data_IF_116370905149
#
_entry.id   IF_116370905149
#
_cell.length_a   1.000
_cell.length_b   1.000
_cell.length_c   1.000
_cell.angle_alpha   90.00
_cell.angle_beta   90.00
_cell.angle_gamma   90.00
#
_symmetry.space_group_name_H-M   'P 1'
#
loop_
_entity.id
_entity.type
_entity.pdbx_description
1 polymer ?
#
# COMPACT_ATOMS: atom_id res chain seq x y z
N UNK A 1 20.76 8.90 -27.64
CA UNK A 1 19.12 9.59 -27.10
C UNK A 1 19.36 10.55 -25.81
N UNK A 2 18.72 11.47 -25.48
CA UNK A 2 18.97 12.57 -24.61
C UNK A 2 18.70 12.00 -23.48
N UNK A 3 19.59 13.14 -22.50
CA UNK A 3 19.42 12.77 -21.04
C UNK A 3 17.18 13.10 -20.50
N UNK A 4 17.10 14.02 -21.08
CA UNK A 4 15.63 14.46 -21.65
C UNK A 4 14.71 12.92 -21.09
N UNK A 5 14.71 11.64 -22.35
CA UNK A 5 14.33 11.19 -22.43
C UNK A 5 14.45 10.04 -21.21
N UNK A 6 15.46 9.78 -20.68
CA UNK A 6 15.76 9.19 -19.65
C UNK A 6 14.99 9.51 -18.23
N UNK A 7 14.82 10.75 -18.15
CA UNK A 7 14.08 11.64 -17.04
C UNK A 7 12.85 11.24 -17.51
N UNK A 8 12.21 11.76 -18.71
CA UNK A 8 10.26 11.06 -19.00
C UNK A 8 10.16 9.40 -18.70
N UNK A 9 10.82 8.60 -19.01
CA UNK A 9 10.71 6.73 -18.37
C UNK A 9 10.95 7.01 -16.45
N UNK A 10 11.86 7.71 -16.26
CA UNK A 10 12.11 7.45 -14.49
C UNK A 10 10.94 8.31 -13.53
N UNK A 11 10.20 9.34 -14.69
CA UNK A 11 8.91 9.96 -13.83
C UNK A 11 7.93 9.38 -14.37
N UNK A 12 7.69 8.62 -15.50
CA UNK A 12 6.70 7.98 -15.71
C UNK A 12 5.49 7.58 -15.41
N UNK A 13 5.84 6.02 -14.29
CA UNK A 13 5.67 5.46 -13.43
C UNK A 13 4.52 6.33 -12.43
N UNK A 14 4.65 7.84 -11.82
CA UNK A 14 4.48 8.49 -11.22
C UNK A 14 2.97 9.58 -11.77
N UNK A 15 3.64 9.51 -13.40
CA UNK A 15 2.67 10.80 -14.11
C UNK A 15 1.07 9.25 -14.71
N UNK A 16 1.88 8.02 -14.41
CA UNK A 16 0.58 7.26 -14.56
C UNK A 16 -0.37 7.02 -13.32
N UNK A 17 0.45 7.30 -12.13
CA UNK A 17 -0.19 7.35 -10.66
C UNK A 17 -1.35 7.94 -10.49
N UNK A 18 -0.75 9.62 -10.56
CA UNK A 18 -1.78 10.63 -10.87
C UNK A 18 -2.75 10.55 -11.84
N UNK A 19 -2.55 10.19 -13.36
CA UNK A 19 -3.39 10.00 -14.16
C UNK A 19 -4.70 8.88 -13.63
N UNK A 20 -4.13 7.91 -12.98
CA UNK A 20 -5.17 6.39 -12.65
C UNK A 20 -5.69 6.73 -11.57
N UNK A 21 -5.32 7.65 -10.22
CA UNK A 21 -5.42 7.57 -9.37
C UNK A 21 -5.97 8.78 -8.91
N UNK A 22 -5.58 10.05 -9.14
CA UNK A 22 -5.96 11.42 -8.78
C UNK A 22 -7.31 11.47 -8.63
N UNK A 23 -8.33 10.78 -8.93
CA UNK A 23 -9.73 10.67 -8.77
C UNK A 23 -9.88 10.99 -7.28
N UNK A 24 -8.90 9.76 -6.75
CA UNK A 24 -9.49 10.01 -5.12
C UNK A 24 -9.09 10.80 -4.69
N UNK A 25 -8.54 11.88 -4.73
CA UNK A 25 -9.01 13.16 -3.91
C UNK A 25 -10.14 14.05 -3.87
N UNK A 26 -11.08 13.33 -4.87
CA UNK A 26 -12.66 13.66 -4.22
C UNK A 26 -13.59 13.09 -3.23
N UNK A 27 -12.92 11.70 -2.92
CA UNK A 27 -13.51 10.72 -1.68
C UNK A 27 -13.22 11.56 -0.56
N UNK A 28 -14.69 11.44 0.16
CA UNK A 28 -14.27 11.68 1.58
C UNK A 28 -13.57 10.25 2.42
N UNK A 29 -13.20 10.42 3.72
CA UNK A 29 -13.05 9.89 4.76
C UNK A 29 -14.07 8.36 4.80
N UNK A 30 -13.36 7.37 5.08
CA UNK A 30 -14.09 6.11 5.06
C UNK A 30 -13.94 4.88 5.48
N UNK A 31 -14.63 4.03 5.83
CA UNK A 31 -14.43 2.42 6.69
C UNK A 31 -13.36 3.03 7.85
N UNK A 32 -12.32 2.68 7.79
CA UNK A 32 -10.79 2.45 8.86
C UNK A 32 -10.43 4.45 8.79
N UNK A 33 -10.56 5.04 8.05
CA UNK A 33 -10.41 5.90 8.37
C UNK A 33 -10.88 6.61 8.97
N UNK A 34 -11.87 7.19 9.69
CA UNK A 34 -12.44 7.57 10.81
C UNK A 34 -11.51 6.98 12.23
N UNK A 35 -11.64 5.98 12.52
CA UNK A 35 -10.71 5.50 13.87
C UNK A 35 -9.20 6.04 13.90
N UNK A 36 -8.51 5.61 12.62
CA UNK A 36 -7.27 6.14 12.60
C UNK A 36 -7.05 7.33 13.34
N UNK A 37 -8.26 8.70 12.59
CA UNK A 37 -7.93 9.59 12.60
C UNK A 37 -7.91 10.15 14.39
N UNK A 38 -8.89 9.51 14.91
CA UNK A 38 -9.29 9.94 15.69
C UNK A 38 -8.21 9.32 16.62
N UNK A 39 -7.32 8.59 17.02
CA UNK A 39 -6.12 8.33 17.33
C UNK A 39 -5.06 9.32 16.73
N UNK A 40 -4.85 9.74 15.75
CA UNK A 40 -3.77 10.79 15.21
C UNK A 40 -4.27 11.88 16.10
N UNK A 41 -5.12 12.39 16.29
CA UNK A 41 -6.15 13.83 16.74
C UNK A 41 -6.14 13.37 18.14
N UNK A 42 -6.27 12.37 19.02
CA UNK A 42 -5.92 12.49 20.64
C UNK A 42 -4.78 12.60 20.80
N UNK A 43 -3.56 11.92 20.34
CA UNK A 43 -2.35 11.80 20.85
C UNK A 43 -1.23 12.93 20.39
N UNK A 44 -0.31 13.09 21.21
CA UNK A 44 0.61 14.22 20.81
C UNK A 44 1.68 13.88 19.85
N UNK A 45 1.63 12.84 19.29
CA UNK A 45 2.26 11.79 17.46
C UNK A 45 3.38 11.54 18.69
N UNK A 46 4.24 11.60 19.54
CA UNK A 46 5.09 11.02 20.35
C UNK A 46 4.51 10.02 21.13
N UNK A 47 3.29 10.00 21.82
CA UNK A 47 3.01 9.01 22.39
C UNK A 47 2.40 7.80 21.83
N UNK A 48 2.12 8.15 20.39
CA UNK A 48 2.10 6.58 19.44
C UNK A 48 3.23 5.99 19.66
N UNK A 49 3.89 6.11 20.15
CA UNK A 49 5.46 5.02 19.97
C UNK A 49 5.07 4.33 21.12
N UNK A 50 5.09 4.82 22.30
CA UNK A 50 4.20 4.14 23.47
C UNK A 50 3.00 2.70 23.59
N UNK A 51 2.61 3.00 22.08
CA UNK A 51 1.68 2.34 21.59
C UNK A 51 0.07 2.88 22.17
N UNK A 52 -1.03 2.18 21.72
CA UNK A 52 -2.41 2.48 22.06
C UNK A 52 -3.09 1.28 22.75
N UNK A 53 -3.54 0.75 23.27
CA UNK A 53 -4.46 0.12 23.93
C UNK A 53 -5.92 -0.23 22.84
N UNK A 54 -6.47 0.85 22.36
CA UNK A 54 -7.40 0.89 21.15
C UNK A 54 -7.06 0.19 19.67
N UNK A 55 -5.92 0.33 19.66
CA UNK A 55 -5.27 -0.21 18.49
C UNK A 55 -4.67 -1.41 18.41
N UNK A 56 -4.78 -2.20 17.16
CA UNK A 56 -4.32 -3.71 17.41
C UNK A 56 -3.16 -3.80 16.71
N UNK A 57 -2.40 -3.14 16.10
CA UNK A 57 -0.82 -2.75 15.35
C UNK A 57 -0.50 -1.90 16.02
N UNK A 58 1.30 -2.17 16.31
CA UNK A 58 2.43 -1.66 16.76
C UNK A 58 2.81 -0.53 15.36
N UNK A 59 2.57 0.97 15.12
CA UNK A 59 2.67 1.34 13.64
C UNK A 59 2.95 2.84 13.69
N UNK A 60 3.62 3.22 14.68
CA UNK A 60 4.18 4.65 15.19
C UNK A 60 4.48 5.40 14.14
N UNK A 61 5.41 5.42 13.14
CA UNK A 61 5.63 5.61 12.05
C UNK A 61 4.50 6.48 11.01
N UNK A 62 3.56 5.70 11.36
CA UNK A 62 2.74 6.22 9.93
C UNK A 62 1.70 7.18 10.59
N UNK A 63 1.40 7.13 11.95
CA UNK A 63 0.50 7.76 12.61
C UNK A 63 1.20 9.31 12.52
N UNK A 64 2.78 9.03 13.24
CA UNK A 64 3.43 10.57 13.41
C UNK A 64 3.65 11.33 11.84
N UNK A 65 3.95 10.79 10.59
CA UNK A 65 2.90 11.29 9.61
C UNK A 65 2.12 11.71 9.57
N UNK A 66 1.05 11.29 9.61
CA UNK A 66 -0.39 11.80 9.80
C UNK A 66 -0.34 13.30 10.38
N UNK A 67 0.12 13.22 11.56
CA UNK A 67 0.09 14.07 12.59
C UNK A 67 0.90 15.29 12.64
N UNK A 68 2.11 15.23 12.17
CA UNK A 68 3.28 16.13 10.85
C UNK A 68 1.92 16.54 10.04
N UNK A 69 1.37 15.94 8.99
CA UNK A 69 0.44 16.61 7.86
C UNK A 69 -0.68 17.59 8.53
N UNK A 70 -1.46 17.30 8.92
CA UNK A 70 -2.40 17.55 10.08
C UNK A 70 -1.79 19.16 10.61
N UNK A 71 -0.61 18.83 11.40
CA UNK A 71 -0.36 20.38 11.86
C UNK A 71 0.14 21.17 11.28
N UNK A 72 0.88 20.77 10.09
CA UNK A 72 1.95 21.44 8.86
C UNK A 72 1.03 21.90 7.79
N UNK A 73 -0.32 21.22 7.21
CA UNK A 73 -0.40 21.27 6.07
C UNK A 73 -2.16 21.37 5.94
N UNK A 74 -3.05 20.55 6.13
CA UNK A 74 -4.11 21.37 6.73
C UNK A 74 -4.86 20.47 7.57
N UNK A 75 -5.23 20.61 8.47
CA UNK A 75 -6.29 19.83 9.74
C UNK A 75 -7.18 19.15 8.60
N UNK A 76 -7.50 17.64 8.60
CA UNK A 76 -8.12 16.70 8.66
C UNK A 76 -9.02 16.82 7.07
N UNK A 77 -8.13 17.52 6.15
CA UNK A 77 -8.87 17.23 4.84
C UNK A 77 -8.57 16.50 3.96
N UNK A 78 -9.53 15.32 3.18
CA UNK A 78 -9.06 13.99 2.81
C UNK A 78 -8.33 14.02 1.59
N UNK A 79 -8.61 15.27 0.91
CA UNK A 79 -8.07 15.80 -0.61
C UNK A 79 -6.79 15.61 -0.28
N UNK A 80 -5.66 16.05 0.86
CA UNK A 80 -4.17 16.36 1.40
C UNK A 80 -3.33 14.98 1.14
N UNK A 81 -4.81 13.68 2.51
CA UNK A 81 -4.08 12.72 2.65
C UNK A 81 -4.09 11.67 1.13
N UNK A 82 -5.03 11.86 0.71
CA UNK A 82 -5.57 11.02 -0.61
C UNK A 82 -4.26 11.75 -2.11
N UNK A 83 -3.95 12.81 -1.34
CA UNK A 83 -2.58 13.46 -2.51
C UNK A 83 -1.27 12.63 -1.99
N UNK A 84 -1.08 12.41 -0.79
CA UNK A 84 -0.21 11.82 -0.22
C UNK A 84 -0.35 10.10 -0.66
N UNK A 85 -1.15 9.87 -0.41
CA UNK A 85 -1.11 8.09 -1.28
C UNK A 85 -0.68 7.80 -2.40
N UNK A 86 -1.53 8.92 -3.38
CA UNK A 86 -1.36 8.91 -4.72
C UNK A 86 0.19 9.39 -4.98
N UNK A 87 0.84 10.15 -4.39
CA UNK A 87 2.14 10.89 -4.53
C UNK A 87 3.49 9.61 -4.15
N UNK A 88 3.23 8.40 -3.21
CA UNK A 88 3.80 8.40 -2.49
C UNK A 88 3.99 6.53 -3.56
N UNK A 89 2.74 6.42 -3.53
CA UNK A 89 2.55 4.99 -4.55
C UNK A 89 3.41 5.16 -5.66
N UNK A 90 2.79 6.45 -6.53
CA UNK A 90 3.59 6.64 -7.91
C UNK A 90 5.04 6.58 -7.59
N UNK A 91 6.05 7.54 -6.72
CA UNK A 91 7.21 7.28 -6.20
C UNK A 91 7.97 5.80 -5.98
N UNK A 92 7.13 4.70 -5.33
CA UNK A 92 6.90 4.16 -5.00
C UNK A 92 7.28 3.21 -6.54
N UNK A 93 6.76 3.76 -7.70
CA UNK A 93 6.82 2.84 -9.40
C UNK A 93 8.28 3.38 -9.16
N UNK A 94 8.15 4.81 -9.17
CA UNK A 94 9.73 5.13 -9.70
C UNK A 94 11.19 4.28 -9.60
N UNK A 95 10.63 4.15 -8.05
CA UNK A 95 12.12 3.61 -7.24
C UNK A 95 12.58 2.11 -7.71
N UNK A 96 10.97 1.35 -8.02
CA UNK A 96 11.03 -0.06 -8.65
C UNK A 96 11.56 0.00 -9.76
N UNK A 97 11.64 1.08 -10.48
CA UNK A 97 11.52 1.54 -12.02
C UNK A 97 13.14 1.55 -12.13
N UNK A 98 13.51 2.21 -10.53
CA UNK A 98 15.33 2.76 -10.70
C UNK A 98 15.99 1.11 -10.55
N UNK A 99 15.34 0.40 -9.33
CA UNK A 99 16.08 -0.88 -8.78
C UNK A 99 16.21 -1.78 -10.49
N UNK A 100 15.36 -1.29 -10.84
CA UNK A 100 14.78 -2.48 -12.18
C UNK A 100 16.35 -2.41 -13.56
N UNK A 101 15.97 -0.61 -13.84
CA UNK A 101 17.51 -0.15 -14.33
C UNK A 101 18.65 -0.91 -14.12
N UNK A 102 19.35 -0.55 -12.57
CA UNK A 102 20.60 -1.25 -12.31
C UNK A 102 20.56 -2.56 -11.91
N UNK A 103 19.61 -3.16 -11.51
CA UNK A 103 19.62 -4.69 -11.88
C UNK A 103 19.72 -4.79 -13.51
N UNK A 104 19.12 -4.50 -14.45
CA UNK A 104 19.23 -5.21 -15.56
C UNK A 104 20.33 -3.99 -16.46
N UNK A 105 21.49 -3.97 -16.27
CA UNK A 105 22.73 -3.28 -16.38
C UNK A 105 22.17 -1.81 -17.38
N UNK A 106 21.62 -1.32 -16.79
CA UNK A 106 20.93 0.03 -17.28
C UNK A 106 19.75 0.10 -18.53
N UNK A 107 19.10 -1.42 -18.72
CA UNK A 107 17.88 -1.24 -19.66
C UNK A 107 17.02 -0.10 -19.16
N UNK A 108 16.67 0.77 -19.90
CA UNK A 108 15.76 1.66 -19.57
C UNK A 108 14.26 1.53 -20.04
N UNK A 109 14.23 0.22 -20.94
CA UNK A 109 12.90 -0.22 -20.83
C UNK A 109 12.39 -1.04 -19.81
N UNK A 110 13.36 -1.50 -19.06
CA UNK A 110 12.80 -2.35 -18.06
C UNK A 110 12.73 -0.80 -16.65
N UNK A 111 13.21 -0.08 -16.56
CA UNK A 111 13.18 0.51 -15.96
C UNK A 111 11.39 1.25 -15.99
N UNK A 112 11.09 1.86 -16.65
CA UNK A 112 9.83 2.17 -17.34
C UNK A 112 8.44 1.21 -17.15
N UNK A 113 8.75 -0.17 -17.58
CA UNK A 113 8.14 -1.36 -17.85
C UNK A 113 7.84 -1.88 -16.09
N UNK A 114 8.95 -1.77 -15.57
CA UNK A 114 8.88 -2.10 -13.69
C UNK A 114 8.04 -1.44 -13.06
N UNK A 115 8.42 0.02 -13.38
CA UNK A 115 7.63 0.53 -12.48
C UNK A 115 6.05 0.95 -13.00
N UNK A 116 5.99 0.55 -14.13
CA UNK A 116 4.57 1.16 -14.84
C UNK A 116 3.76 -0.27 -14.33
N UNK A 117 4.32 -1.16 -14.73
CA UNK A 117 3.66 -3.01 -14.39
C UNK A 117 3.43 -2.58 -12.85
N UNK A 118 3.92 -1.98 -11.97
CA UNK A 118 3.62 -1.77 -10.52
C UNK A 118 2.45 -0.86 -10.29
N UNK A 119 2.63 0.28 -10.49
CA UNK A 119 1.34 1.14 -10.58
C UNK A 119 0.05 0.49 -11.64
N UNK A 120 -0.16 0.02 -12.64
CA UNK A 120 -1.30 -0.85 -13.12
C UNK A 120 -1.81 -2.03 -12.51
N UNK A 121 -1.11 -2.32 -11.47
CA UNK A 121 -1.21 -3.95 -11.44
C UNK A 121 -2.54 -4.11 -10.53
N UNK A 122 -3.86 -5.08 -10.65
CA UNK A 122 -4.79 -4.85 -10.36
C UNK A 122 -5.64 -4.85 -9.19
N UNK A 123 -4.83 -4.97 -8.21
CA UNK A 123 -4.79 -5.12 -7.22
C UNK A 123 -4.80 -3.67 -6.00
N UNK A 124 -3.37 -2.70 -7.12
CA UNK A 124 -3.21 -1.91 -6.17
C UNK A 124 -3.98 -0.60 -5.83
N UNK A 125 -5.08 -0.85 -6.30
CA UNK A 125 -6.30 0.71 -6.24
C UNK A 125 -6.87 0.77 -4.86
N UNK A 126 -6.70 -0.28 -4.18
CA UNK A 126 -7.53 -0.66 -2.85
C UNK A 126 -6.82 0.32 -1.93
N UNK A 127 -5.33 -0.12 -2.65
CA UNK A 127 -4.25 0.33 -1.06
C UNK A 127 -4.18 1.79 -1.28
N UNK A 128 -4.35 2.29 -2.87
CA UNK A 128 -4.12 3.93 -2.84
C UNK A 128 -5.43 4.48 -2.86
N UNK A 129 -6.80 4.06 -2.55
CA UNK A 129 -8.04 4.71 -2.95
C UNK A 129 -8.56 4.75 -1.07
N UNK A 130 -8.04 3.68 -0.22
CA UNK A 130 -7.85 3.76 1.29
C UNK A 130 -7.01 4.75 2.04
N UNK A 131 -7.42 6.05 3.17
CA UNK A 131 -6.53 6.91 3.35
C UNK A 131 -5.98 5.83 4.31
N UNK A 132 -6.24 4.48 4.80
CA UNK A 132 -6.48 4.03 6.28
C UNK A 132 -4.70 3.65 5.45
N UNK A 133 -4.96 3.00 4.00
CA UNK A 133 -4.21 2.13 3.71
C UNK A 133 -2.63 2.65 3.35
N UNK A 134 -2.47 3.82 3.85
CA UNK A 134 -1.40 4.76 4.41
C UNK A 134 -0.11 3.89 4.69
N UNK A 135 -0.49 3.12 5.74
CA UNK A 135 0.34 2.17 6.62
C UNK A 135 0.98 1.37 5.38
N UNK A 136 0.37 0.74 4.18
CA UNK A 136 1.33 -0.12 3.28
C UNK A 136 2.04 0.25 2.41
N UNK A 137 1.40 2.00 2.01
CA UNK A 137 2.28 2.82 0.92
C UNK A 137 3.69 3.19 1.49
N UNK A 138 3.26 3.95 2.88
CA UNK A 138 4.43 4.39 3.23
C UNK A 138 5.83 2.94 3.48
N UNK A 139 5.29 1.80 4.14
CA UNK A 139 5.91 0.80 4.12
C UNK A 139 6.92 -0.01 2.63
N UNK A 140 5.90 0.32 1.41
CA UNK A 140 6.23 -0.07 0.28
C UNK A 140 6.98 0.79 -0.11
N UNK A 141 6.87 2.56 0.01
CA UNK A 141 8.04 3.47 -0.47
C UNK A 141 9.34 3.41 0.02
N UNK A 142 9.30 3.15 1.51
CA UNK A 142 10.42 3.20 2.34
C UNK A 142 11.47 2.44 2.55
N UNK A 143 10.48 0.82 2.23
CA UNK A 143 11.18 -0.23 1.49
C UNK A 143 11.96 -0.33 0.26
N UNK A 144 11.15 0.57 -1.10
CA UNK A 144 12.03 0.58 -2.23
C UNK A 144 13.03 1.45 -2.21
N UNK A 145 12.71 2.35 -1.00
CA UNK A 145 13.78 3.46 -1.33
C UNK A 145 15.02 3.46 -0.29
N UNK A 146 14.70 2.32 0.45
CA UNK A 146 16.41 1.85 0.95
C UNK A 146 16.63 0.52 0.34
N UNK A 147 16.31 0.11 -0.31
CA UNK A 147 16.89 -0.75 -1.75
C UNK A 147 17.02 -0.29 -2.29
N UNK A 148 16.73 0.90 -2.88
CA UNK A 148 17.72 1.45 -4.15
C UNK A 148 18.48 2.54 -3.59
N UNK A 149 18.85 2.75 -2.48
CA UNK A 149 19.68 3.82 -1.64
C UNK A 149 20.53 2.94 -1.46
N UNK A 150 20.71 1.41 -0.80
CA UNK A 150 21.74 0.36 -1.21
C UNK A 150 22.05 -0.10 -2.35
N UNK A 151 21.39 -0.38 -3.77
CA UNK A 151 21.80 -0.33 -4.83
C UNK A 151 22.81 1.05 -4.89
N UNK A 152 22.75 2.07 -4.65
CA UNK A 152 23.55 3.13 -4.83
C UNK A 152 25.01 3.27 -3.95
N UNK A 153 24.78 2.49 -2.83
CA UNK A 153 25.63 2.71 -1.85
C UNK A 153 26.94 1.47 -2.40
N UNK A 154 26.39 0.22 -2.44
CA UNK A 154 27.43 -0.76 -3.07
C UNK A 154 27.54 -0.91 -4.22
N UNK A 155 27.42 0.34 -5.36
CA UNK A 155 28.27 0.59 -6.56
C UNK A 155 29.19 1.15 -6.38
N UNK A 156 29.72 2.08 -4.92
CA UNK A 156 30.58 2.74 -5.21
C UNK A 156 31.08 4.31 -5.50
N UNK A 157 29.31 4.54 -6.20
CA UNK A 157 29.44 5.46 -6.34
C UNK A 157 28.33 6.99 -5.19
N UNK A 158 28.29 6.46 -4.42
CA UNK A 158 27.70 7.43 -3.27
C UNK A 158 28.46 7.44 -1.91
N UNK A 159 28.31 8.43 -1.39
CA UNK A 159 28.82 8.76 0.00
C UNK A 159 28.03 8.54 1.23
N UNK A 160 28.71 8.87 2.41
CA UNK A 160 27.19 8.57 3.28
C UNK A 160 26.36 9.12 3.56
N UNK A 161 25.67 10.28 2.96
CA UNK A 161 24.56 10.77 2.59
C UNK A 161 23.08 9.80 2.21
N UNK A 162 23.67 8.81 1.43
CA UNK A 162 23.16 7.83 0.79
C UNK A 162 22.81 6.70 1.84
N UNK A 163 23.87 6.35 2.68
CA UNK A 163 23.77 5.53 3.37
C UNK A 163 22.90 5.46 4.50
N UNK A 164 22.53 7.45 5.45
CA UNK A 164 21.68 7.64 5.98
C UNK A 164 20.43 7.55 5.31
N UNK A 165 20.19 8.15 3.94
CA UNK A 165 19.17 7.30 3.37
C UNK A 165 18.96 6.23 3.72
N UNK A 166 19.45 5.03 3.73
CA UNK A 166 18.75 3.25 3.84
C UNK A 166 18.36 3.67 4.72
N UNK A 167 19.28 4.42 6.17
CA UNK A 167 19.28 3.81 7.57
C UNK A 167 17.56 4.44 7.88
N UNK A 168 17.51 5.50 7.51
CA UNK A 168 15.69 6.66 7.49
C UNK A 168 15.18 5.70 6.83
N UNK A 169 15.21 5.13 6.03
CA UNK A 169 13.61 4.62 5.05
C UNK A 169 13.88 3.54 5.77
N UNK A 170 14.95 2.82 5.93
CA UNK A 170 14.64 1.37 7.27
C UNK A 170 13.99 1.51 7.92
N UNK A 171 14.24 2.43 8.92
CA UNK A 171 13.19 2.93 10.51
C UNK A 171 12.19 3.37 9.81
N UNK A 172 12.07 4.06 8.43
CA UNK A 172 10.20 4.19 8.19
C UNK A 172 9.76 3.31 7.93
N UNK A 173 10.38 2.58 6.84
CA UNK A 173 9.18 1.18 6.43
C UNK A 173 9.29 0.39 8.04
N UNK A 174 10.17 -0.34 8.54
CA UNK A 174 9.90 -1.21 9.62
C UNK A 174 9.10 -0.76 10.61
N UNK A 175 9.10 0.95 10.99
CA UNK A 175 7.74 1.35 12.19
C UNK A 175 6.67 1.70 11.41
N UNK A 176 6.65 1.81 10.06
CA UNK A 176 5.58 2.34 9.60
C UNK A 176 3.90 0.88 9.40
N UNK A 177 4.68 -0.49 9.35
CA UNK A 177 3.56 -1.32 9.14
C UNK A 177 4.94 -2.77 9.82
N UNK A 178 3.78 -3.64 10.37
CA UNK A 178 4.66 -5.09 10.65
C UNK A 178 5.53 -5.60 9.69
N UNK A 179 4.52 -5.76 8.13
CA UNK A 179 5.54 -6.48 6.91
C UNK A 179 7.05 -5.45 6.82
N UNK A 180 7.00 -4.25 7.35
CA UNK A 180 8.32 -4.01 7.21
C UNK A 180 9.79 -4.23 7.64
N UNK A 181 9.63 -5.48 8.76
CA UNK A 181 10.46 -6.54 8.71
C UNK A 181 10.91 -7.26 7.68
N UNK A 182 9.78 -7.17 6.77
CA UNK A 182 10.45 -8.37 5.31
C UNK A 182 11.59 -7.30 4.39
N UNK A 183 12.11 -6.14 4.60
CA UNK A 183 13.26 -5.52 4.71
C UNK A 183 14.34 -6.30 4.69
N UNK A 184 14.45 -7.05 5.48
CA UNK A 184 16.03 -7.43 6.00
C UNK A 184 15.98 -8.70 4.97
N UNK A 185 15.26 -9.88 4.68
CA UNK A 185 14.72 -10.90 3.77
C UNK A 185 15.04 -10.49 2.05
N UNK A 186 14.92 -9.29 1.72
CA UNK A 186 14.57 -8.02 0.30
C UNK A 186 16.09 -7.78 0.14
N UNK A 187 16.65 -7.15 1.58
CA UNK A 187 18.31 -6.48 1.45
C UNK A 187 19.30 -7.55 1.12
N UNK A 188 18.99 -8.87 2.43
CA UNK A 188 19.96 -10.18 1.78
C UNK A 188 19.31 -10.78 0.34
N UNK A 189 18.72 -10.57 -0.15
CA UNK A 189 18.48 -11.40 -1.49
C UNK A 189 19.17 -10.05 -2.65
N UNK A 190 19.01 -8.81 -2.20
CA UNK A 190 19.86 -7.70 -2.89
C UNK A 190 20.94 -7.72 -3.05
N UNK A 191 21.74 -8.21 -1.97
CA UNK A 191 23.30 -8.87 -1.83
C UNK A 191 23.62 -9.66 -2.58
N UNK A 192 23.07 -10.72 -2.56
CA UNK A 192 22.78 -12.13 -3.08
C UNK A 192 22.85 -11.59 -4.75
N UNK A 193 21.65 -11.11 -5.37
CA UNK A 193 21.43 -10.82 -6.22
C UNK A 193 22.86 -10.06 -7.48
N UNK A 194 23.41 -9.38 -6.24
CA UNK A 194 24.83 -8.63 -6.30
C UNK A 194 26.17 -9.08 -6.44
N UNK A 195 26.01 -10.19 -5.34
CA UNK A 195 27.39 -11.29 -4.87
C UNK A 195 27.22 -11.99 -6.15
N UNK A 196 26.12 -12.41 -7.18
CA UNK A 196 26.78 -13.10 -8.28
C UNK A 196 27.28 -12.69 -9.45
N UNK A 197 27.79 -11.27 -9.25
CA UNK A 197 28.15 -10.44 -10.07
C UNK A 197 29.05 -9.87 -10.37
N UNK A 198 29.12 -9.36 -8.47
CA UNK A 198 30.76 -8.45 -8.20
C UNK A 198 30.60 -9.06 -6.77
N UNK A 199 31.79 -9.55 -6.06
CA UNK A 199 31.51 -9.24 -4.78
C UNK A 199 31.59 -8.18 -4.05
N UNK A 200 30.05 -8.15 -3.17
CA UNK A 200 30.60 -6.23 -2.39
C UNK A 200 31.25 -6.46 -1.51
N UNK A 201 32.08 -5.53 -1.07
CA UNK A 201 32.67 -4.75 -0.25
C UNK A 201 32.24 -5.47 1.19
N UNK A 202 32.77 -6.50 2.00
CA UNK A 202 32.07 -6.77 3.82
C UNK A 202 31.62 -5.89 4.13
N UNK A 203 32.45 -4.19 4.32
CA UNK A 203 32.14 -3.51 5.32
C UNK A 203 30.84 -2.70 4.79
N UNK A 204 30.76 -2.45 3.70
CA UNK A 204 29.88 -1.52 2.53
C UNK A 204 28.32 -2.34 3.24
N UNK A 205 28.27 -4.04 2.96
CA UNK A 205 27.42 -4.58 3.18
C UNK A 205 26.88 -4.82 4.68
N UNK A 206 27.94 -4.53 5.19
CA UNK A 206 27.90 -4.50 7.29
C UNK A 206 26.56 -3.36 7.56
N UNK A 207 27.55 -2.60 6.39
CA UNK A 207 27.16 -1.09 6.99
C UNK A 207 25.44 -0.82 6.40
N UNK A 208 25.16 -1.57 5.90
CA UNK A 208 23.51 -1.87 5.25
C UNK A 208 23.00 -2.60 6.55
N UNK A 209 23.39 -3.58 6.07
CA UNK A 209 22.66 -5.13 7.20
C UNK A 209 22.23 -4.86 8.44
N UNK A 210 23.63 -4.45 9.09
CA UNK A 210 23.74 -4.58 10.73
C UNK A 210 22.41 -3.56 11.26
N UNK A 211 22.36 -2.77 10.25
CA UNK A 211 21.14 -1.45 11.47
C UNK A 211 20.19 -2.22 10.82
N UNK A 212 20.01 -2.48 9.54
CA UNK A 212 18.66 -3.57 9.40
C UNK A 212 17.80 -4.23 10.34
N UNK A 213 19.23 -5.51 10.44
CA UNK A 213 18.67 -6.04 11.64
C UNK A 213 18.69 -5.60 12.86
N UNK A 214 19.39 -4.93 13.52
CA UNK A 214 18.96 -4.19 14.67
C UNK A 214 17.77 -3.47 14.53
N UNK A 215 17.04 -2.64 13.69
CA UNK A 215 16.04 -1.98 13.74
C UNK A 215 14.64 -3.16 13.40
N UNK A 216 14.81 -4.29 13.03
CA UNK A 216 13.97 -5.51 12.95
C UNK A 216 13.78 -5.95 14.18
N UNK A 217 15.50 -6.14 14.52
CA UNK A 217 15.02 -6.66 16.58
C UNK A 217 14.49 -5.84 17.12
N UNK A 218 14.44 -4.35 16.84
CA UNK A 218 14.29 -3.69 17.90
C UNK A 218 12.96 -3.52 17.74
N UNK A 219 12.10 -3.22 16.33
CA UNK A 219 11.05 -3.63 16.36
C UNK A 219 9.63 -4.95 16.87
N UNK A 220 10.51 -5.50 16.38
CA UNK A 220 9.87 -7.27 17.27
C UNK A 220 9.15 -7.16 18.96
N UNK A 221 10.97 -6.40 19.26
CA UNK A 221 10.87 -6.11 20.80
C UNK A 221 9.84 -5.34 21.32
N UNK A 222 10.14 -4.15 20.60
CA UNK A 222 8.59 -3.04 20.66
C UNK A 222 7.54 -3.69 20.65
N UNK A 223 7.48 -4.42 19.51
CA UNK A 223 5.69 -5.23 19.32
C UNK A 223 5.17 -6.08 20.29
N UNK A 224 6.19 -6.92 20.82
CA UNK A 224 5.94 -7.80 21.92
C UNK A 224 5.58 -7.47 23.67
N UNK A 225 6.32 -5.73 23.45
CA UNK A 225 6.30 -5.24 24.74
C UNK A 225 5.50 -4.05 25.36
N UNK A 226 5.51 -3.54 24.07
CA UNK A 226 4.40 -2.01 23.73
C UNK A 226 2.61 -2.38 23.83
N UNK A 227 1.69 -1.84 24.78
CA UNK A 227 0.40 -2.06 25.14
C UNK A 227 -0.49 -1.83 23.76
N UNK A 228 -1.01 -3.22 23.02
CA UNK A 228 -1.68 -2.66 21.94
C UNK A 228 -3.53 -3.26 22.26
N UNK A 229 -4.22 -3.11 22.12
CA UNK A 229 -5.08 -3.93 21.70
C UNK A 229 -5.41 -5.56 21.53
N UNK A 230 -5.31 -6.60 22.75
CA UNK A 230 -5.60 -7.80 22.76
C UNK A 230 -5.94 -7.99 21.04
N UNK A 231 -4.90 -8.94 20.23
CA UNK A 231 -5.26 -8.99 18.79
C UNK A 231 -6.36 -9.78 18.93
N UNK A 232 -7.90 -9.32 18.34
CA UNK A 232 -8.78 -10.27 18.12
C UNK A 232 -8.39 -10.98 17.60
N UNK A 233 -9.15 -12.59 17.80
CA UNK A 233 -8.05 -13.77 16.90
C UNK A 233 -8.23 -13.87 15.67
N UNK A 234 -8.45 -13.03 14.69
CA UNK A 234 -8.92 -12.97 13.07
C UNK A 234 -7.77 -13.66 12.47
N UNK A 235 -6.75 -14.10 12.27
CA UNK A 235 -5.65 -14.22 11.59
C UNK A 235 -4.75 -15.85 11.96
N UNK A 236 -4.86 -16.42 13.00
CA UNK A 236 -4.49 -17.07 13.34
C UNK A 236 -4.61 -18.40 12.39
N UNK A 237 -5.70 -18.52 11.45
CA UNK A 237 -6.39 -19.65 10.52
C UNK A 237 -6.04 -19.33 9.07
N UNK A 238 -5.48 -18.23 8.81
CA UNK A 238 -5.51 -18.63 7.42
C UNK A 238 -4.25 -18.91 6.90
N UNK A 239 -5.02 -20.28 5.98
CA UNK A 239 -4.31 -21.26 5.08
C UNK A 239 -3.25 -20.62 4.70
N UNK A 240 -2.18 -21.01 4.38
CA UNK A 240 -1.00 -20.54 3.57
C UNK A 240 -1.70 -20.44 2.24
N UNK A 241 -2.58 -21.58 1.61
CA UNK A 241 -3.10 -21.52 0.44
C UNK A 241 -3.92 -20.20 0.18
N UNK A 242 -4.51 -20.12 1.03
CA UNK A 242 -5.19 -18.49 0.79
C UNK A 242 -4.50 -17.40 0.16
N UNK A 243 -3.52 -16.94 1.28
CA UNK A 243 -2.59 -16.23 0.82
C UNK A 243 -1.77 -16.79 -0.47
N UNK A 244 -1.50 -17.56 -0.43
CA UNK A 244 -0.61 -17.81 -1.91
C UNK A 244 -1.45 -18.01 -3.44
N UNK A 245 -2.80 -17.95 -2.82
CA UNK A 245 -3.98 -17.55 -4.49
C UNK A 245 -3.94 -16.44 -4.69
N UNK A 246 -4.15 -15.57 -3.41
CA UNK A 246 -4.31 -13.79 -3.99
C UNK A 246 -2.65 -13.88 -4.83
N UNK A 247 -1.92 -13.87 -4.03
CA UNK A 247 -0.48 -13.30 -4.64
C UNK A 247 -0.54 -14.30 -6.58
N UNK A 248 -1.09 -15.77 -6.32
CA UNK A 248 -0.86 -16.43 -7.52
C UNK A 248 -1.56 -15.47 -8.48
N UNK A 249 -2.94 -15.12 -7.87
CA UNK A 249 -3.64 -14.69 -8.90
C UNK A 249 -3.28 -13.11 -9.40
N UNK A 250 -2.58 -12.86 -8.69
CA UNK A 250 -1.87 -11.11 -8.62
C UNK A 250 -0.86 -11.42 -9.73
N UNK A 251 -0.29 -12.35 -9.95
CA UNK A 251 1.08 -13.20 -11.19
C UNK A 251 0.19 -13.01 -12.53
N UNK A 252 -0.86 -14.02 -11.91
CA UNK A 252 -1.71 -14.20 -13.37
C UNK A 252 -2.68 -13.33 -14.00
N UNK A 253 -2.63 -11.87 -13.49
CA UNK A 253 -3.32 -10.83 -14.10
C UNK A 253 -2.36 -10.34 -15.35
N UNK A 254 -3.28 -10.07 -16.49
CA UNK A 254 -4.66 -9.77 -16.61
C UNK A 254 -5.22 -11.33 -17.43
N UNK A 255 -4.38 -12.72 -17.93
CA UNK A 255 -4.94 -13.28 -18.42
C UNK A 255 -5.96 -14.28 -17.33
N UNK A 256 -6.09 -13.95 -16.27
CA UNK A 256 -7.29 -14.43 -15.03
C UNK A 256 -8.43 -13.70 -15.75
N UNK A 257 -8.44 -12.46 -15.87
CA UNK A 257 -9.75 -11.69 -16.37
C UNK A 257 -10.00 -12.43 -17.85
N UNK A 258 -9.22 -12.44 -18.82
CA UNK A 258 -9.54 -12.51 -19.78
C UNK A 258 -10.04 -14.54 -20.31
N UNK A 259 -9.76 -14.94 -19.05
CA UNK A 259 -9.75 -16.66 -18.99
C UNK A 259 -11.23 -16.69 -18.58
N UNK A 260 -11.73 -15.93 -17.94
CA UNK A 260 -12.95 -15.66 -17.46
C UNK A 260 -14.01 -15.10 -17.93
N UNK A 261 -13.58 -14.49 -18.98
CA UNK A 261 -14.46 -13.54 -20.02
C UNK A 261 -15.03 -14.89 -21.07
N UNK A 262 -13.91 -15.64 -21.47
CA UNK A 262 -13.98 -16.86 -22.35
C UNK A 262 -14.66 -18.14 -21.77
N UNK A 263 -14.60 -18.36 -20.49
CA UNK A 263 -14.81 -19.50 -20.52
C UNK A 263 -16.19 -19.38 -19.44
N UNK A 264 -17.15 -18.47 -19.27
CA UNK A 264 -18.00 -17.81 -18.54
C UNK A 264 -18.19 -17.81 -16.93
N UNK A 265 -18.90 -17.65 -16.07
CA UNK A 265 -18.91 -17.40 -14.83
C UNK A 265 -19.04 -18.10 -14.05
N UNK A 266 -19.68 -19.82 -14.47
CA UNK A 266 -20.21 -20.85 -13.71
C UNK A 266 -19.36 -21.63 -13.45
N UNK A 267 -18.17 -22.33 -14.67
CA UNK A 267 -17.56 -23.47 -14.52
C UNK A 267 -16.10 -23.60 -14.13
N UNK A 268 -15.79 -22.38 -14.51
CA UNK A 268 -14.34 -22.22 -13.63
C UNK A 268 -13.30 -22.65 -12.71
N UNK A 269 -13.81 -23.51 -12.35
CA UNK A 269 -13.26 -24.74 -11.43
C UNK A 269 -11.81 -24.43 -10.68
N UNK A 270 -11.40 -24.87 -9.66
CA UNK A 270 -10.17 -24.47 -8.93
C UNK A 270 -9.14 -25.29 -10.07
N UNK A 271 -9.25 -25.96 -10.51
CA UNK A 271 -7.98 -26.47 -11.38
C UNK A 271 -7.61 -25.02 -12.79
N UNK A 272 -8.84 -24.16 -12.96
CA UNK A 272 -8.28 -23.30 -14.02
C UNK A 272 -7.09 -22.23 -13.22
N UNK A 273 -7.78 -22.00 -11.88
CA UNK A 273 -6.47 -21.08 -11.05
C UNK A 273 -5.27 -21.99 -10.85
N UNK A 274 -5.28 -23.42 -10.67
CA UNK A 274 -4.40 -24.17 -10.20
C UNK A 274 -3.02 -24.16 -11.94
N UNK A 275 -4.14 -24.41 -13.06
CA UNK A 275 -3.36 -24.43 -14.32
C UNK A 275 -2.76 -23.24 -14.64
N UNK A 276 -3.51 -21.98 -14.80
CA UNK A 276 -2.83 -20.58 -14.83
C UNK A 276 -1.41 -20.08 -13.59
N UNK A 277 -1.94 -20.72 -12.76
CA UNK A 277 -0.75 -20.08 -11.59
C UNK A 277 0.52 -21.46 -12.13
N UNK A 278 0.26 -22.21 -12.46
CA UNK A 278 1.66 -23.23 -13.18
C UNK A 278 2.12 -22.76 -14.52
N UNK A 279 1.54 -21.80 -15.29
CA UNK A 279 1.30 -21.93 -16.50
C UNK A 279 2.36 -20.16 -16.48
N UNK A 280 2.06 -19.88 -15.15
CA UNK A 280 2.64 -18.38 -15.32
C UNK A 280 3.91 -18.41 -14.03
N UNK A 281 4.13 -19.34 -13.46
CA UNK A 281 4.76 -19.47 -12.46
C UNK A 281 6.23 -20.61 -13.37
N UNK A 282 5.81 -21.02 -14.44
CA UNK A 282 6.73 -21.81 -15.62
C UNK A 282 7.31 -20.61 -16.21
N UNK A 283 6.66 -19.91 -16.81
CA UNK A 283 6.89 -18.62 -17.69
C UNK A 283 7.99 -17.48 -16.55
N UNK A 284 7.75 -17.22 -15.63
CA UNK A 284 8.26 -16.27 -14.30
C UNK A 284 9.50 -17.25 -14.42
N UNK A 285 9.48 -18.59 -13.49
CA UNK A 285 10.43 -19.18 -13.64
C UNK A 285 11.74 -19.31 -15.37
N UNK A 286 11.00 -19.42 -15.87
CA UNK A 286 11.87 -19.62 -17.59
C UNK A 286 12.84 -18.13 -17.64
N UNK A 287 11.89 -17.24 -17.20
CA UNK A 287 12.47 -15.49 -17.80
C UNK A 287 13.02 -15.44 -16.52
N UNK A 288 13.32 -15.66 -15.41
CA UNK A 288 14.54 -16.13 -14.30
C UNK A 288 15.99 -16.41 -14.80
N UNK A 289 15.64 -17.86 -15.30
CA UNK A 289 16.46 -18.89 -15.67
C UNK A 289 17.07 -18.33 -16.81
N UNK A 290 16.35 -17.77 -18.12
CA UNK A 290 17.02 -16.94 -19.50
C UNK A 290 17.88 -15.68 -18.87
N UNK A 291 17.34 -15.00 -17.65
CA UNK A 291 18.27 -13.81 -17.03
C UNK A 291 19.28 -14.05 -16.54
N UNK A 292 19.02 -15.51 -15.85
CA UNK A 292 20.73 -15.89 -15.22
C UNK A 292 21.75 -16.66 -16.16
N UNK A 293 20.82 -17.26 -17.38
CA UNK A 293 21.63 -17.73 -18.55
C UNK A 293 22.40 -16.62 -19.10
N UNK A 294 21.75 -15.81 -19.43
CA UNK A 294 22.13 -14.79 -20.57
C UNK A 294 23.80 -14.37 -19.83
N UNK A 295 24.75 -15.07 -20.88
CA UNK A 295 25.90 -14.40 -20.37
C UNK A 295 26.51 -12.77 -20.40
N UNK A 296 26.74 -12.43 -19.22
CA UNK A 296 27.35 -11.18 -19.82
C UNK A 296 27.43 -10.56 -20.55
N UNK A 297 27.21 -9.37 -21.40
CA UNK A 297 27.06 -8.96 -23.05
C UNK A 297 28.59 -9.19 -23.05
N UNK A 298 29.77 -9.82 -23.48
CA UNK A 298 30.94 -9.61 -23.61
C UNK A 298 30.68 -8.06 -24.22
N UNK A 299 31.97 -7.30 -23.68
CA UNK A 299 31.82 -5.50 -23.98
C UNK A 299 32.59 -5.90 -25.71
N UNK A 300 32.80 -6.53 -26.23
CA UNK A 300 33.26 -6.97 -27.56
C UNK A 300 32.21 -7.01 -28.71
N UNK A 301 31.01 -7.84 -28.03
CA UNK A 301 29.42 -8.06 -28.77
C UNK A 301 28.43 -6.85 -28.37
N UNK A 302 28.97 -6.44 -27.59
CA UNK A 302 28.13 -5.03 -27.66
C UNK A 302 28.50 -3.59 -28.72
N UNK A 303 29.65 -3.77 -28.58
CA UNK A 303 30.15 -3.14 -29.62
C UNK A 303 29.49 -3.45 -31.04
N UNK A 304 29.87 -4.21 -31.47
CA UNK A 304 29.68 -4.97 -32.62
C UNK A 304 28.17 -4.70 -32.84
N UNK A 305 27.11 -4.99 -31.90
CA UNK A 305 25.55 -5.13 -32.13
C UNK A 305 25.45 -3.40 -32.71
N UNK A 306 26.14 -2.72 -31.59
CA UNK A 306 25.76 -1.14 -32.00
C UNK A 306 26.35 -0.96 -33.09
N UNK A 307 27.29 -1.73 -34.02
CA UNK A 307 27.53 -1.13 -35.27
C UNK A 307 26.88 -1.43 -36.82
N UNK A 308 26.16 -3.00 -36.39
CA UNK A 308 25.27 -3.32 -37.13
C UNK A 308 24.13 -2.63 -37.02
N UNK A 309 23.33 -1.99 -35.93
CA UNK A 309 22.29 -1.20 -35.78
C UNK A 309 22.73 -0.20 -36.61
N UNK A 310 23.50 0.83 -36.63
CA UNK A 310 23.76 2.23 -36.99
C UNK A 310 24.11 1.89 -38.77
N UNK A 311 24.27 1.01 -39.52
CA UNK A 311 23.59 0.86 -40.35
C UNK A 311 23.16 0.39 -41.58
N UNK A 312 21.63 0.16 -41.11
CA UNK A 312 20.23 -0.21 -41.39
C UNK A 312 19.43 1.21 -41.21
N UNK A 313 19.79 2.74 -40.95
CA UNK A 313 18.99 3.29 -41.53
C UNK A 313 19.08 4.72 -42.61
N UNK A 314 19.64 4.25 -43.83
CA UNK A 314 19.68 4.74 -44.85
C UNK A 314 19.25 4.29 -45.92
N UNK A 315 17.80 4.77 -46.26
CA UNK A 315 17.30 4.73 -47.33
C UNK A 315 15.88 3.56 -47.36
N UNK A 316 14.82 4.26 -47.63
CA UNK A 316 13.64 4.39 -48.80
C UNK A 316 12.79 5.46 -48.37
N UNK A 317 13.00 6.53 -49.33
CA UNK A 317 11.93 7.32 -49.66
C UNK A 317 10.77 7.27 -50.38
N UNK A 318 10.06 6.72 -50.33
CA UNK A 318 8.83 6.38 -51.65
C UNK A 318 7.88 7.77 -51.37
N UNK A 319 7.77 8.83 -52.17
CA UNK A 319 6.44 9.69 -52.72
C UNK A 319 5.60 9.21 -52.88
N UNK A 320 4.04 9.89 -52.35
CA UNK A 320 2.65 10.29 -53.15
C UNK A 320 2.29 8.95 -52.96
N UNK A 321 0.95 9.22 -52.59
CA UNK A 321 -0.68 9.03 -53.36
C UNK A 321 -1.86 9.86 -52.27
N UNK A 322 -2.17 10.04 -52.66
CA UNK A 322 -3.21 10.98 -52.27
C UNK A 322 -4.81 10.73 -52.17
N UNK A 323 -5.86 11.61 -51.29
CA UNK A 323 -7.26 11.33 -51.35
C UNK A 323 -7.51 9.74 -50.68
N UNK A 324 -8.81 9.59 -49.98
CA UNK A 324 -10.35 10.88 -49.39
C UNK A 324 -10.58 10.47 -48.35
N UNK A 325 -11.58 11.44 -47.69
CA UNK A 325 -11.86 11.36 -46.47
C UNK A 325 -13.19 10.50 -46.07
N UNK A 326 -14.21 9.61 -45.59
CA UNK A 326 -15.45 8.99 -45.44
C UNK A 326 -15.71 9.24 -44.02
N UNK A 327 -16.43 9.91 -44.09
CA UNK A 327 -17.66 10.00 -42.61
C UNK A 327 -18.48 9.16 -42.84
N UNK A 328 -18.73 8.27 -41.68
CA UNK A 328 -20.33 7.58 -41.42
C UNK A 328 -20.55 7.83 -39.85
N UNK A 329 -21.53 8.14 -39.72
CA UNK A 329 -22.43 8.48 -38.11
C UNK A 329 -22.79 7.22 -37.27
N UNK A 330 -23.03 7.58 -36.10
CA UNK A 330 -23.08 6.33 -35.24
C UNK A 330 -24.11 5.75 -35.46
N UNK A 331 -24.22 4.73 -34.88
CA UNK A 331 -25.45 3.65 -34.67
C UNK A 331 -25.73 3.75 -32.80
N UNK A 332 -27.31 4.28 -33.46
CA UNK A 332 -28.12 4.83 -32.06
C UNK A 332 -28.57 3.14 -31.67
N UNK A 333 -28.68 2.72 -30.56
CA UNK A 333 -28.90 1.52 -29.79
C UNK A 333 -30.25 2.05 -29.02
N UNK A 334 -31.11 1.49 -29.82
CA UNK A 334 -32.93 1.51 -28.81
C UNK A 334 -32.66 -0.18 -27.93
N UNK A 335 -32.85 0.40 -26.94
CA UNK A 335 -32.82 -0.21 -25.56
C UNK A 335 -34.14 -0.80 -25.43
N UNK A 336 -35.20 -1.96 -26.30
CA UNK A 336 -36.04 -2.35 -25.85
C UNK A 336 -36.12 -3.50 -25.15
N UNK A 337 -36.74 -3.49 -23.80
CA UNK A 337 -36.61 -5.18 -22.77
C UNK A 337 -36.78 -4.76 -21.72
N UNK A 338 -37.89 -4.96 -21.13
CA UNK A 338 -38.36 -4.53 -19.60
C UNK A 338 -37.97 -6.51 -19.44
N UNK A 339 -36.97 -6.52 -18.58
CA UNK A 339 -36.66 -7.58 -17.43
C UNK A 339 -36.89 -7.41 -16.26
N UNK A 340 -37.47 -8.24 -15.10
CA UNK A 340 -37.59 -7.92 -13.85
C UNK A 340 -36.47 -8.32 -13.32
N UNK A 341 -35.49 -7.50 -12.31
CA UNK A 341 -34.84 -7.73 -11.63
C UNK A 341 -35.13 -8.60 -10.51
N UNK A 342 -34.81 -9.70 -10.03
CA UNK A 342 -34.89 -11.02 -9.11
C UNK A 342 -33.77 -11.41 -8.83
N UNK A 343 -32.82 -10.68 -7.55
CA UNK A 343 -31.47 -11.29 -7.26
C UNK A 343 -31.21 -10.58 -6.64
N UNK A 344 -31.26 -10.27 -5.33
CA UNK A 344 -30.75 -9.98 -3.51
C UNK A 344 -30.39 -10.79 -3.51
N UNK A 345 -29.03 -10.71 -3.26
CA UNK A 345 -27.45 -11.01 -2.86
C UNK A 345 -27.90 -10.72 -1.40
N UNK A 346 -28.22 -11.06 -0.33
CA UNK A 346 -27.73 -10.14 0.71
C UNK A 346 -26.67 -10.86 1.40
N UNK A 347 -25.86 -9.45 1.44
CA UNK A 347 -24.91 -8.94 2.34
C UNK A 347 -25.24 -9.29 4.09
N UNK A 348 -25.10 -10.32 4.38
CA UNK A 348 -25.07 -10.02 5.78
C UNK A 348 -24.80 -8.38 6.38
N UNK A 349 -25.69 -8.06 6.92
CA UNK A 349 -24.95 -6.93 7.54
C UNK A 349 -25.02 -7.43 9.33
N UNK A 350 -24.07 -7.69 9.44
CA UNK A 350 -23.66 -8.06 11.31
C UNK A 350 -24.15 -6.63 11.86
N UNK A 351 -24.94 -6.84 12.83
CA UNK A 351 -25.28 -6.09 13.16
C UNK A 351 -24.15 -5.48 14.40
N UNK A 352 -23.90 -3.81 13.94
CA UNK A 352 -22.95 -3.24 14.75
C UNK A 352 -24.31 -2.71 16.27
N UNK A 353 -23.41 -3.55 17.33
CA UNK A 353 -23.64 -3.29 18.41
C UNK A 353 -22.72 -2.10 18.93
N UNK A 354 -23.50 -0.83 18.69
CA UNK A 354 -22.86 0.50 19.50
C UNK A 354 -23.00 -0.13 20.98
N UNK A 355 -22.05 -0.30 21.46
CA UNK A 355 -21.74 -0.17 22.63
C UNK A 355 -21.44 1.54 23.16
N UNK A 356 -22.27 1.84 24.07
CA UNK A 356 -21.90 3.17 24.10
C UNK A 356 -20.74 3.06 25.24
N UNK A 357 -19.63 4.07 24.78
CA UNK A 357 -18.83 5.12 25.26
C UNK A 357 -18.77 5.36 26.78
N UNK A 358 -18.99 4.34 27.78
CA UNK A 358 -19.11 4.18 29.13
C UNK A 358 -17.68 4.60 29.72
N UNK A 359 -17.34 6.34 30.26
CA UNK A 359 -15.97 6.65 30.89
C UNK A 359 -15.93 5.13 31.66
N UNK A 360 -14.40 5.11 30.91
CA UNK A 360 -13.56 4.29 31.79
C UNK A 360 -12.96 5.04 33.01
N UNK A 361 -13.59 4.75 34.36
CA UNK A 361 -13.48 5.18 35.54
C UNK A 361 -13.88 3.51 36.53
N UNK A 362 -12.65 2.83 36.79
CA UNK A 362 -13.05 1.89 37.80
C UNK A 362 -11.75 1.72 38.52
N UNK A 363 -11.40 1.94 39.66
CA UNK A 363 -10.62 1.52 40.79
C UNK A 363 -10.93 -0.32 41.04
N UNK A 364 -10.18 -0.80 41.48
CA UNK A 364 -10.04 -2.32 41.62
C UNK A 364 -10.79 -3.16 42.18
N UNK A 365 -12.02 -3.78 42.19
CA UNK A 365 -12.61 -4.50 43.13
C UNK A 365 -12.40 -5.62 43.64
N UNK A 366 -12.12 -5.60 45.03
CA UNK A 366 -12.14 -5.81 46.30
C UNK A 366 -13.60 -6.56 46.65
N UNK A 367 -13.41 -8.01 46.22
CA UNK A 367 -14.60 -8.53 46.90
C UNK A 367 -15.40 -8.74 48.46
N UNK A 368 -16.43 -8.92 48.76
CA UNK A 368 -16.97 -8.09 50.03
C UNK A 368 -16.85 -9.36 50.97
N UNK A 369 -16.58 -8.72 52.62
CA UNK A 369 -16.82 -9.67 53.70
C UNK A 369 -17.09 -8.67 54.13
N UNK A 370 -17.97 -9.00 55.06
CA UNK A 370 -18.92 -8.69 56.33
C UNK A 370 -18.39 -7.40 56.99
N UNK A 371 -19.43 -6.23 57.00
CA UNK A 371 -19.68 -5.06 58.19
C UNK A 371 -20.27 -3.93 58.28
N UNK A 372 -21.95 -4.05 58.64
CA UNK A 372 -22.66 -2.51 58.55
C UNK A 372 -21.44 -1.58 59.01
N UNK A 373 -21.36 -0.56 58.37
CA UNK A 373 -21.63 1.17 59.46
C UNK A 373 -22.76 1.57 58.56
N UNK A 374 -23.63 1.97 59.58
CA UNK A 374 -24.68 2.93 59.70
C UNK A 374 -24.05 4.39 59.84
N UNK A 375 -24.25 5.08 58.73
CA UNK A 375 -23.91 6.44 58.74
C UNK A 375 -25.50 7.22 58.51
N UNK A 376 -25.55 8.29 59.11
CA UNK A 376 -26.78 9.31 59.45
C UNK A 376 -26.26 10.29 58.40
N UNK A 377 -26.99 10.87 57.43
CA UNK A 377 -26.78 12.07 56.43
C UNK A 377 -27.96 13.08 57.22
N UNK A 378 -27.51 14.16 57.89
CA UNK A 378 -28.21 15.22 58.09
C UNK A 378 -29.09 16.00 56.86
N UNK A 379 -29.90 16.50 57.50
CA UNK A 379 -30.59 17.33 56.80
C UNK A 379 -29.90 18.89 56.04
N UNK A 380 -29.27 19.24 55.27
CA UNK A 380 -29.81 20.55 54.35
C UNK A 380 -30.15 20.57 52.65
N UNK A 381 -29.90 21.04 52.58
CA UNK A 381 -31.31 22.30 52.41
C UNK A 381 -31.56 22.57 50.73
N UNK A 382 -32.28 22.93 49.75
CA UNK A 382 -32.85 23.98 49.09
C UNK A 382 -32.46 24.51 47.93
N UNK A 383 -33.31 24.17 46.55
CA UNK A 383 -33.97 24.55 45.61
C UNK A 383 -33.12 24.86 44.55
N UNK A 384 -33.18 24.07 43.45
CA UNK A 384 -32.90 24.10 42.43
C UNK A 384 -34.32 23.72 41.43
N UNK A 385 -35.07 24.15 40.01
CA UNK A 385 -36.25 23.58 39.72
C UNK A 385 -35.56 22.76 38.81
N UNK A 386 -35.79 21.35 38.56
CA UNK A 386 -35.65 19.88 37.54
C UNK A 386 -35.90 20.90 36.44
N UNK A 387 -35.92 21.44 35.57
CA UNK A 387 -36.48 21.11 34.31
C UNK A 387 -36.37 19.77 33.51
N UNK A 388 -37.56 19.43 33.78
CA UNK A 388 -37.87 18.20 33.45
C UNK A 388 -38.09 18.12 31.38
N UNK A 389 -37.48 17.84 30.59
CA UNK A 389 -37.80 17.88 29.61
C UNK A 389 -38.39 16.72 29.03
N UNK A 390 -39.95 17.72 28.31
CA UNK A 390 -40.38 15.84 28.04
C UNK A 390 -40.71 15.48 26.42
N UNK A 391 -40.31 14.74 25.91
CA UNK A 391 -40.39 14.83 24.20
C UNK A 391 -41.70 13.97 24.01
N UNK A 392 -42.74 15.03 23.32
CA UNK A 392 -43.52 14.87 23.20
C UNK A 392 -44.11 14.22 21.81
N UNK A 393 -43.96 13.33 21.19
CA UNK A 393 -44.12 12.74 19.53
C UNK A 393 -45.37 12.86 19.07
N UNK A 394 -45.84 13.64 18.40
CA UNK A 394 -46.87 13.88 17.36
C UNK A 394 -46.91 13.62 16.22
N UNK A 395 -47.28 11.99 15.59
CA UNK A 395 -47.46 11.01 14.75
C UNK A 395 -47.92 12.69 13.51
N UNK A 396 -48.20 13.30 13.12
CA UNK A 396 -48.20 14.60 12.28
C UNK A 396 -47.89 15.70 11.74
N UNK A 397 -46.69 16.00 12.82
CA UNK A 397 -45.80 17.40 12.45
C UNK A 397 -44.48 16.87 12.52
N UNK A 398 -44.07 15.94 12.67
CA UNK A 398 -42.46 15.91 13.13
C UNK A 398 -41.82 16.27 14.62
N UNK A 399 -40.85 16.05 14.98
CA UNK A 399 -40.17 16.52 16.17
C UNK A 399 -39.97 17.55 16.28
N UNK A 400 -40.56 18.60 17.11
CA UNK A 400 -40.30 20.02 17.48
C UNK A 400 -39.69 20.16 19.07
N UNK A 401 -38.94 20.51 19.34
CA UNK A 401 -37.75 20.87 20.40
C UNK A 401 -38.17 22.27 20.60
N UNK A 402 -38.89 22.43 21.91
CA UNK A 402 -39.21 23.49 23.14
C UNK A 402 -38.00 23.93 24.18
N UNK A 403 -37.47 25.08 24.09
CA UNK A 403 -36.51 24.89 24.88
C UNK A 403 -36.85 25.96 26.32
#
# INVERSE_FOLDING_TARGET
MSKKFHLLWAVFPLLIAILLYGYTVRIPFYLDDIPNFQIVTEGDGIEQWDGDPAFPYYRPMTFSVWKLVDEIISPRQPAVYHWLNVLLFGATGVLIGQIAYHLSQKSRGAMGIAGTAFIIFPFSYQAVIWISSFFHILTGFAVCLSLWASVRWLQKRAGFPILMLVWFSALAGTFAHENGVLLLPFMVGLVMVRAFRVRPNFWRTAAILLPVIALSGVYLGLRYTVPHAAEAYITRNVSPNFTASYFLQGLGYPTHAAARRILGYGEASPYINLSMALTIGLAGLTLVLVWFRAPPPDAASTVRSWLVFDSCHTLYIFPGTELHPRFAAPHVYQRTGSEPFLGSSSWGAAPFVQTPLAKYGAYPVSSPGAGEPSFSVGAAGRNAPAKSIRLAVDRRSGITLDL
#
